data_IF_023654802067
#
_entry.id   IF_023654802067
#
_cell.length_a   1.000
_cell.length_b   1.000
_cell.length_c   1.000
_cell.angle_alpha   90.00
_cell.angle_beta   90.00
_cell.angle_gamma   90.00
#
_symmetry.space_group_name_H-M   'P 1'
#
loop_
_entity.id
_entity.type
_entity.pdbx_description
1 polymer ?
#
# COMPACT_ATOMS: atom_id res chain seq x y z
N UNK A 1 -10.51 -14.73 -10.98
CA UNK A 1 -9.49 -15.30 -11.38
C UNK A 1 -8.32 -15.94 -10.33
N UNK A 2 -7.73 -17.00 -10.62
CA UNK A 2 -6.45 -17.89 -9.54
C UNK A 2 -5.27 -18.23 -10.65
N UNK A 3 -4.85 -17.76 -10.02
CA UNK A 3 -2.80 -17.83 -10.59
C UNK A 3 -2.53 -19.31 -10.87
N UNK A 4 -1.78 -19.61 -12.50
CA UNK A 4 -0.96 -18.08 -13.02
C UNK A 4 -2.07 -17.38 -13.89
N UNK A 5 -2.15 -16.19 -14.15
CA UNK A 5 -2.44 -15.39 -15.38
C UNK A 5 -1.63 -14.69 -15.70
N UNK A 6 -1.28 -14.30 -17.51
CA UNK A 6 -0.47 -13.65 -18.15
C UNK A 6 -0.80 -11.94 -17.82
N UNK A 7 0.36 -11.64 -17.02
CA UNK A 7 -0.21 -9.97 -17.28
C UNK A 7 0.67 -9.42 -18.49
N UNK A 8 -0.28 -8.85 -19.94
CA UNK A 8 0.51 -8.18 -20.76
C UNK A 8 0.23 -6.50 -20.17
N UNK A 9 1.31 -5.68 -19.54
CA UNK A 9 1.18 -4.67 -19.21
C UNK A 9 1.66 -3.95 -20.68
N UNK A 10 0.33 -2.53 -20.32
CA UNK A 10 1.27 -1.50 -20.72
C UNK A 10 2.27 -0.49 -20.72
N UNK A 11 3.22 -0.50 -21.30
CA UNK A 11 4.77 -0.02 -20.88
C UNK A 11 4.82 1.67 -21.26
N UNK A 12 3.36 2.16 -21.90
CA UNK A 12 3.43 3.42 -22.01
C UNK A 12 3.28 3.92 -20.38
N UNK A 13 1.95 3.32 -19.84
CA UNK A 13 1.55 3.64 -18.58
C UNK A 13 2.30 3.15 -17.63
N UNK A 14 2.29 1.12 -16.97
CA UNK A 14 3.11 0.61 -16.88
C UNK A 14 4.48 0.13 -16.45
N UNK A 15 5.10 0.37 -15.76
CA UNK A 15 6.82 -0.18 -16.08
C UNK A 15 6.77 -1.47 -15.52
N UNK A 16 5.82 -2.03 -14.30
CA UNK A 16 6.19 -2.89 -13.27
C UNK A 16 4.91 -3.43 -13.05
N UNK A 17 4.60 -4.60 -12.62
CA UNK A 17 3.34 -5.11 -12.02
C UNK A 17 4.21 -5.79 -10.72
N UNK A 18 4.02 -6.02 -9.45
CA UNK A 18 4.36 -6.81 -8.55
C UNK A 18 3.34 -7.48 -7.56
N UNK A 19 3.17 -8.41 -6.46
CA UNK A 19 2.77 -8.56 -5.96
C UNK A 19 3.00 -8.68 -4.32
N UNK A 20 2.01 -8.77 -3.56
CA UNK A 20 2.08 -8.34 -1.68
C UNK A 20 1.78 -9.37 -1.75
N UNK A 21 1.82 -10.11 -0.38
CA UNK A 21 0.61 -10.79 0.49
C UNK A 21 0.20 -10.01 1.49
N UNK A 22 -1.55 -10.55 1.17
CA UNK A 22 -2.10 -9.66 2.44
C UNK A 22 -1.88 -9.61 3.07
N UNK A 23 -1.10 -10.49 4.22
CA UNK A 23 -0.90 -10.82 5.23
C UNK A 23 0.38 -9.66 5.77
N UNK A 24 0.80 -9.24 4.60
CA UNK A 24 2.26 -8.12 5.06
C UNK A 24 1.44 -6.57 5.11
N UNK A 25 0.17 -6.42 4.56
CA UNK A 25 -0.47 -5.39 4.72
C UNK A 25 -1.52 -5.11 6.19
N UNK A 26 -1.99 -6.43 6.62
CA UNK A 26 -2.58 -7.32 7.69
C UNK A 26 -1.66 -6.64 8.62
N UNK A 27 -0.76 -7.10 9.50
CA UNK A 27 0.11 -6.85 10.05
C UNK A 27 0.81 -5.36 10.60
N UNK A 28 0.44 -4.79 11.56
CA UNK A 28 0.15 -3.51 12.07
C UNK A 28 2.11 -3.16 12.20
N UNK A 29 2.83 -4.12 12.36
CA UNK A 29 4.42 -4.20 12.34
C UNK A 29 4.94 -3.41 11.16
N UNK A 30 4.66 -3.54 10.08
CA UNK A 30 4.45 -3.38 8.12
C UNK A 30 4.03 -1.76 8.61
N UNK A 31 3.23 -1.18 9.63
CA UNK A 31 2.48 0.02 9.26
C UNK A 31 3.81 1.53 9.43
N UNK A 32 4.02 2.04 8.64
CA UNK A 32 5.31 2.76 9.37
C UNK A 32 4.23 4.16 8.77
N UNK A 33 4.85 5.39 9.94
CA UNK A 33 4.39 6.70 9.89
C UNK A 33 5.50 7.61 9.60
N UNK A 34 5.50 8.41 7.93
CA UNK A 34 6.13 9.41 7.93
C UNK A 34 5.65 10.83 7.67
N UNK A 35 6.69 12.02 7.88
CA UNK A 35 6.50 12.67 7.63
C UNK A 35 7.20 13.87 6.22
N UNK A 36 6.27 14.88 5.34
CA UNK A 36 7.35 15.67 4.74
C UNK A 36 6.39 17.13 4.73
N UNK A 37 7.37 17.83 4.48
CA UNK A 37 7.01 19.32 4.56
C UNK A 37 6.43 19.50 3.17
N UNK A 38 5.25 20.00 3.06
CA UNK A 38 4.15 20.34 0.93
C UNK A 38 3.67 21.50 1.81
N UNK A 39 4.62 22.09 0.97
CA UNK A 39 3.85 24.17 1.11
C UNK A 39 3.98 24.84 2.36
N UNK A 40 4.86 24.54 2.43
CA UNK A 40 5.43 25.43 4.23
C UNK A 40 4.62 24.22 4.93
N UNK A 41 3.75 23.41 5.20
CA UNK A 41 2.82 22.65 6.09
C UNK A 41 3.17 21.43 6.09
N UNK A 42 3.55 20.97 7.59
CA UNK A 42 4.07 19.21 7.82
C UNK A 42 3.04 18.53 7.65
N UNK A 43 3.42 17.85 6.35
CA UNK A 43 2.00 16.27 6.41
C UNK A 43 2.48 14.80 6.51
N UNK A 44 1.89 14.10 7.44
CA UNK A 44 2.09 12.84 7.47
C UNK A 44 1.26 11.87 6.52
N UNK A 45 2.18 10.91 6.30
CA UNK A 45 1.25 10.20 5.64
C UNK A 45 2.08 8.76 6.12
N UNK A 46 1.15 7.42 5.69
CA UNK A 46 0.99 6.13 5.93
C UNK A 46 2.02 5.45 4.95
N UNK A 47 2.96 4.59 5.09
CA UNK A 47 3.66 3.39 4.23
C UNK A 47 4.12 2.34 4.55
N UNK A 48 4.06 1.53 3.96
CA UNK A 48 4.25 0.03 4.05
C UNK A 48 5.26 -0.47 3.03
N UNK A 49 6.75 -0.33 3.79
CA UNK A 49 7.77 -0.65 2.51
C UNK A 49 7.79 -2.64 2.43
N UNK A 50 7.95 -2.86 1.33
CA UNK A 50 8.16 -4.26 1.30
C UNK A 50 9.21 -4.65 0.15
N UNK A 51 10.26 -5.00 0.03
CA UNK A 51 11.16 -5.65 -0.52
C UNK A 51 12.26 -4.02 -0.92
N UNK A 52 11.94 -3.49 -2.34
CA UNK A 52 12.97 -2.66 -2.93
C UNK A 52 11.49 -1.69 -3.23
N UNK A 53 10.01 -1.73 -2.92
CA UNK A 53 8.73 -1.04 -2.85
C UNK A 53 9.00 -0.06 -1.65
N UNK A 54 8.73 0.97 -1.91
CA UNK A 54 8.00 2.01 -0.93
C UNK A 54 6.75 2.02 -1.28
N UNK A 55 5.66 1.49 -0.57
CA UNK A 55 3.97 1.66 -0.68
C UNK A 55 4.01 2.71 -0.06
N UNK A 56 3.70 4.37 -0.32
CA UNK A 56 2.68 5.12 0.14
C UNK A 56 1.60 6.09 -0.24
N UNK A 57 1.83 7.21 0.29
CA UNK A 57 0.61 8.18 -0.17
C UNK A 57 -0.98 7.36 -0.22
N UNK A 58 -1.73 7.97 -0.83
CA UNK A 58 -2.96 7.08 -1.58
C UNK A 58 -3.21 5.92 -1.54
N UNK A 59 -2.16 4.94 -1.76
CA UNK A 59 -1.86 3.50 -2.12
C UNK A 59 -2.22 2.96 -0.88
N UNK A 60 -1.20 4.17 0.10
CA UNK A 60 -1.19 3.30 1.38
C UNK A 60 -2.37 3.80 2.25
N UNK A 61 -2.67 4.67 2.22
CA UNK A 61 -4.29 4.99 2.64
C UNK A 61 -5.04 4.35 2.48
N UNK A 62 -5.72 3.86 1.18
CA UNK A 62 -6.71 2.90 1.06
C UNK A 62 -5.99 1.20 2.07
N UNK A 63 -5.17 1.25 2.06
CA UNK A 63 -4.88 -0.43 2.41
C UNK A 63 -4.63 -0.09 4.23
N UNK A 64 -4.68 1.01 4.53
CA UNK A 64 -4.90 0.98 6.23
C UNK A 64 -6.27 0.94 6.26
N UNK A 65 -7.45 1.72 5.36
CA UNK A 65 -9.15 1.57 5.54
C UNK A 65 -8.96 0.59 4.94
N UNK A 66 -8.41 -0.50 4.41
CA UNK A 66 -9.25 -1.87 4.42
C UNK A 66 -8.66 -2.75 5.34
N UNK A 67 -7.28 -2.29 6.00
CA UNK A 67 -6.97 -3.44 7.19
C UNK A 67 -7.88 -2.93 8.56
N UNK A 68 -8.29 -1.32 9.05
CA UNK A 68 -9.30 -1.28 10.15
C UNK A 68 -10.80 -2.20 9.56
N UNK A 69 -11.18 -1.91 8.60
CA UNK A 69 -12.01 -2.71 8.04
C UNK A 69 -12.36 -4.27 8.45
N UNK A 70 -11.42 -4.62 8.01
CA UNK A 70 -11.05 -5.52 8.45
C UNK A 70 -10.76 -6.34 10.00
N UNK A 71 -10.02 -5.53 10.99
CA UNK A 71 -9.62 -5.54 11.98
C UNK A 71 -11.23 -4.91 13.31
N UNK A 72 -11.79 -4.37 12.93
CA UNK A 72 -12.97 -4.26 13.40
C UNK A 72 -14.08 -5.01 13.04
N UNK A 73 -14.74 -5.80 14.29
CA UNK A 73 -16.05 -6.63 14.02
C UNK A 73 -17.23 -5.52 13.68
N UNK A 74 -18.11 -6.44 12.70
CA UNK A 74 -19.19 -5.75 12.65
C UNK A 74 -20.06 -5.25 14.01
N UNK A 75 -20.34 -4.26 14.54
CA UNK A 75 -20.87 -3.42 15.48
C UNK A 75 -22.36 -3.78 15.63
#
# INVERSE_FOLDING_TARGET
MHPPFELQLDAFEVAEAFEVPLGHFLDPANHQRYSLVHEGRERHFHAMPYKDYFIWGATAGILMSLYRLLREPER
#
